data_IF_481628806368
#
_entry.id   IF_481628806368
#
_cell.length_a   1.000
_cell.length_b   1.000
_cell.length_c   1.000
_cell.angle_alpha   90.00
_cell.angle_beta   90.00
_cell.angle_gamma   90.00
#
_symmetry.space_group_name_H-M   'P 1'
#
loop_
_entity.id
_entity.type
_entity.pdbx_description
1 polymer ?
#
# COMPACT_ATOMS: atom_id res chain seq x y z
N UNK A 1 -27.73 -11.97 -22.98
CA UNK A 1 -26.43 -12.26 -23.38
C UNK A 1 -24.95 -11.56 -22.89
N UNK A 2 -25.21 -9.96 -23.75
CA UNK A 2 -24.25 -8.91 -23.36
C UNK A 2 -23.96 -8.90 -22.00
N UNK A 3 -24.43 -8.48 -20.94
CA UNK A 3 -24.19 -8.40 -19.49
C UNK A 3 -23.84 -9.41 -18.64
N UNK A 4 -23.64 -10.60 -19.26
CA UNK A 4 -22.92 -12.09 -18.73
C UNK A 4 -21.69 -11.80 -19.16
N UNK A 5 -21.42 -11.47 -20.00
CA UNK A 5 -19.92 -11.35 -20.66
C UNK A 5 -19.16 -10.08 -19.73
N UNK A 6 -20.10 -8.88 -20.01
CA UNK A 6 -19.55 -8.11 -19.19
C UNK A 6 -18.55 -8.60 -17.27
N UNK A 7 -19.65 -8.91 -16.95
CA UNK A 7 -19.71 -9.84 -15.66
C UNK A 7 -18.54 -10.64 -15.34
N UNK A 8 -18.46 -11.73 -16.73
CA UNK A 8 -17.11 -12.21 -16.40
C UNK A 8 -16.13 -11.66 -17.09
N UNK A 9 -15.99 -10.59 -17.96
CA UNK A 9 -14.49 -9.89 -17.79
C UNK A 9 -14.42 -9.32 -16.61
N UNK A 10 -15.19 -8.30 -15.99
CA UNK A 10 -14.89 -8.01 -14.49
C UNK A 10 -14.38 -8.84 -13.71
N UNK A 11 -14.79 -9.77 -13.34
CA UNK A 11 -14.66 -11.03 -12.89
C UNK A 11 -12.98 -11.71 -13.20
N UNK A 12 -12.93 -11.92 -14.70
CA UNK A 12 -11.51 -12.40 -14.96
C UNK A 12 -10.56 -11.59 -14.61
N UNK A 13 -10.47 -9.68 -15.07
CA UNK A 13 -10.02 -8.84 -14.94
C UNK A 13 -9.72 -8.68 -12.57
N UNK A 14 -10.30 -8.97 -12.09
CA UNK A 14 -10.05 -8.66 -10.65
C UNK A 14 -9.56 -9.97 -10.22
N UNK A 15 -9.32 -11.26 -10.52
CA UNK A 15 -8.88 -12.95 -10.43
C UNK A 15 -7.34 -12.77 -11.17
N UNK A 16 -7.31 -12.05 -12.03
CA UNK A 16 -5.80 -11.77 -12.72
C UNK A 16 -5.29 -10.85 -11.92
N UNK A 17 -6.05 -9.59 -11.56
CA UNK A 17 -5.00 -8.18 -10.92
C UNK A 17 -5.04 -9.23 -9.80
N UNK A 18 -5.34 -9.83 -8.85
CA UNK A 18 -5.36 -10.36 -7.82
C UNK A 18 -4.17 -11.74 -7.55
N UNK A 19 -3.87 -12.35 -8.74
CA UNK A 19 -2.48 -12.97 -9.43
C UNK A 19 -0.99 -11.66 -9.16
N UNK A 20 -1.40 -10.90 -9.86
CA UNK A 20 -0.09 -9.82 -10.13
C UNK A 20 0.21 -9.47 -8.81
N UNK A 21 -0.93 -9.32 -7.46
CA UNK A 21 -0.84 -8.44 -6.15
C UNK A 21 0.24 -9.32 -5.16
N UNK A 22 0.18 -10.88 -6.13
CA UNK A 22 1.15 -11.78 -5.73
C UNK A 22 2.24 -12.19 -5.55
N UNK A 23 3.13 -11.52 -6.69
CA UNK A 23 4.15 -11.61 -6.93
C UNK A 23 5.05 -10.27 -5.80
N UNK A 24 5.84 -11.10 -5.58
CA UNK A 24 7.08 -10.85 -4.20
C UNK A 24 7.82 -9.54 -4.59
N UNK A 25 7.80 -8.97 -5.30
CA UNK A 25 7.95 -7.23 -5.27
C UNK A 25 6.63 -6.68 -4.42
N UNK A 26 5.56 -6.45 -4.84
CA UNK A 26 4.12 -6.16 -4.49
C UNK A 26 4.02 -6.72 -2.89
N UNK A 27 4.65 -7.43 -2.54
CA UNK A 27 4.56 -7.69 -0.87
C UNK A 27 5.75 -7.33 0.00
N UNK A 28 7.12 -6.49 -1.16
CA UNK A 28 7.63 -6.15 -0.02
C UNK A 28 7.41 -4.28 -0.44
N UNK A 29 6.32 -3.96 -1.49
CA UNK A 29 5.93 -2.34 -1.19
C UNK A 29 4.89 -2.45 0.05
N UNK A 30 3.91 -3.38 0.09
CA UNK A 30 3.15 -3.56 1.22
C UNK A 30 3.46 -3.96 2.29
N UNK A 31 5.13 -4.01 2.07
CA UNK A 31 5.61 -4.73 4.45
C UNK A 31 6.11 -3.67 4.46
N UNK A 32 7.06 -2.85 3.44
CA UNK A 32 7.87 -1.58 3.46
C UNK A 32 6.80 -0.57 4.06
N UNK A 33 5.99 -0.19 3.46
CA UNK A 33 5.04 1.03 3.42
C UNK A 33 4.37 0.68 5.17
N UNK A 34 3.92 -0.48 5.40
CA UNK A 34 3.30 -1.22 6.34
C UNK A 34 4.03 -0.73 7.74
N UNK A 35 5.19 -1.32 7.74
CA UNK A 35 6.43 -1.16 8.91
C UNK A 35 6.68 0.23 9.06
N UNK A 36 6.60 1.46 7.74
CA UNK A 36 7.11 2.68 7.81
C UNK A 36 6.71 3.61 8.88
N UNK A 37 5.25 3.25 8.40
CA UNK A 37 4.02 3.99 9.48
C UNK A 37 4.37 4.18 10.89
N UNK A 38 4.58 3.26 11.27
CA UNK A 38 4.02 3.04 12.80
C UNK A 38 5.93 3.07 13.55
N UNK A 39 6.37 3.00 12.91
CA UNK A 39 8.30 3.44 12.51
C UNK A 39 8.55 4.81 12.76
N UNK A 40 7.71 6.12 12.02
CA UNK A 40 8.38 7.09 11.82
C UNK A 40 6.96 7.71 13.00
N UNK A 41 5.99 7.02 13.33
CA UNK A 41 4.57 7.70 13.72
C UNK A 41 5.17 8.36 15.26
N UNK A 42 5.86 7.60 16.11
CA UNK A 42 6.13 8.02 17.51
C UNK A 42 7.45 9.47 17.50
N UNK A 43 7.97 9.81 16.21
CA UNK A 43 8.97 10.80 15.97
C UNK A 43 8.24 12.23 15.54
N UNK A 44 6.73 11.89 15.00
CA UNK A 44 5.98 12.50 14.12
C UNK A 44 4.46 12.39 14.19
N UNK A 45 3.33 13.14 13.30
CA UNK A 45 2.35 12.86 13.28
C UNK A 45 1.90 12.16 12.61
N UNK A 46 0.75 11.49 12.73
CA UNK A 46 0.34 10.26 11.96
C UNK A 46 0.02 10.61 10.72
N UNK A 47 -0.53 11.92 10.31
CA UNK A 47 -0.30 12.70 9.61
C UNK A 47 0.68 12.80 8.09
N UNK A 48 1.14 13.53 8.77
CA UNK A 48 2.89 13.62 8.06
C UNK A 48 3.73 11.93 7.57
N UNK A 49 3.63 10.90 9.20
CA UNK A 49 4.35 10.03 8.60
C UNK A 49 3.37 8.86 7.00
N UNK A 50 2.47 9.38 7.05
CA UNK A 50 1.30 9.14 6.17
C UNK A 50 1.89 9.16 4.72
N UNK A 51 1.89 10.95 5.08
CA UNK A 51 2.18 11.60 3.61
C UNK A 51 4.06 11.51 2.95
N UNK A 52 4.65 11.16 4.09
CA UNK A 52 6.09 10.54 4.15
C UNK A 52 6.20 9.16 3.46
N UNK A 53 5.53 8.54 3.86
CA UNK A 53 5.65 7.29 3.60
C UNK A 53 5.48 6.76 1.97
N UNK A 54 3.62 7.61 1.89
CA UNK A 54 2.99 7.48 0.41
C UNK A 54 4.37 8.42 -0.52
N UNK A 55 4.70 9.83 -0.02
CA UNK A 55 5.26 10.23 -1.04
C UNK A 55 6.85 9.40 -1.36
N UNK A 56 7.35 8.33 -0.38
CA UNK A 56 8.30 7.33 -0.44
C UNK A 56 8.62 6.53 -1.65
N UNK A 57 7.19 5.51 -1.25
CA UNK A 57 6.68 4.64 -2.40
C UNK A 57 6.60 5.77 -4.17
N UNK A 58 5.96 6.30 -3.85
CA UNK A 58 5.90 7.57 -5.68
C UNK A 58 7.39 7.65 -5.82
N UNK A 59 8.15 8.47 -4.82
CA UNK A 59 9.38 8.79 -5.23
C UNK A 59 10.39 7.45 -5.89
N UNK A 60 10.17 5.90 -5.25
CA UNK A 60 10.69 5.15 -5.24
C UNK A 60 10.14 4.77 -7.10
N UNK A 61 9.04 4.84 -7.27
CA UNK A 61 7.85 4.40 -8.90
C UNK A 61 8.62 5.45 -9.67
N UNK A 62 9.02 6.78 -9.45
CA UNK A 62 8.98 7.72 -10.05
C UNK A 62 10.61 7.30 -10.38
N UNK A 63 11.25 6.83 -9.64
CA UNK A 63 12.78 6.16 -9.96
C UNK A 63 12.91 5.15 -11.02
N UNK A 64 12.07 4.32 -10.41
CA UNK A 64 11.87 3.01 -11.52
C UNK A 64 11.52 3.04 -12.64
N UNK A 65 10.38 4.22 -12.88
CA UNK A 65 10.00 5.00 -14.30
C UNK A 65 11.33 5.51 -15.20
N UNK A 66 12.43 6.00 -14.45
CA UNK A 66 13.16 7.24 -15.39
C UNK A 66 14.83 5.63 -15.77
N UNK A 67 14.75 5.06 -14.58
CA UNK A 67 15.96 4.35 -14.28
C UNK A 67 15.99 2.79 -14.68
N UNK A 68 15.01 1.68 -14.77
CA UNK A 68 14.36 0.71 -14.64
C UNK A 68 13.50 0.07 -15.14
N UNK A 69 12.45 -0.69 -14.15
CA UNK A 69 11.31 -1.38 -14.98
C UNK A 69 10.26 -0.69 -15.27
N UNK A 70 9.84 0.45 -15.29
CA UNK A 70 8.81 1.16 -15.20
C UNK A 70 7.64 1.59 -14.48
N UNK A 71 7.10 2.88 -14.37
CA UNK A 71 5.86 3.08 -13.65
C UNK A 71 4.57 2.14 -13.40
N UNK A 72 4.42 1.67 -12.23
CA UNK A 72 3.55 0.43 -11.59
C UNK A 72 2.20 0.78 -11.07
N UNK A 73 1.24 1.18 -11.47
CA UNK A 73 0.21 1.64 -10.59
C UNK A 73 -0.12 0.30 -9.64
N UNK A 74 -0.02 -1.08 -9.89
CA UNK A 74 -0.39 -2.19 -8.80
C UNK A 74 1.03 -1.96 -8.00
N UNK A 75 1.90 -1.30 -7.62
CA UNK A 75 3.16 -1.24 -6.78
C UNK A 75 2.62 0.51 -6.02
N UNK A 76 1.83 1.45 -6.68
CA UNK A 76 1.38 2.25 -5.97
C UNK A 76 0.00 1.86 -4.90
N UNK A 77 -0.95 0.84 -5.35
CA UNK A 77 -1.67 -0.12 -4.79
C UNK A 77 -1.46 -0.98 -3.70
N UNK A 78 -0.38 -1.43 -4.11
CA UNK A 78 -0.21 -1.92 -2.38
C UNK A 78 0.87 -1.06 -1.86
N UNK A 79 1.11 -0.35 -2.16
CA UNK A 79 1.50 1.12 -0.91
C UNK A 79 0.81 1.10 -0.59
N UNK A 80 -0.13 2.13 -1.27
CA UNK A 80 -1.58 2.75 -0.65
C UNK A 80 -1.88 1.64 0.61
N UNK A 81 -2.55 0.35 0.69
CA UNK A 81 -2.92 -0.63 1.72
C UNK A 81 -1.91 -0.74 2.11
N UNK A 82 -0.54 -0.82 2.16
CA UNK A 82 0.92 -1.29 3.37
C UNK A 82 -0.03 0.02 4.26
N UNK A 83 0.54 1.63 3.52
CA UNK A 83 0.25 2.76 4.52
C UNK A 83 -1.04 2.66 5.46
N UNK A 84 -2.44 2.37 4.91
CA UNK A 84 -3.48 2.34 5.17
C UNK A 84 -3.49 1.32 6.53
N UNK A 85 -2.84 0.00 6.04
CA UNK A 85 -3.04 -0.88 7.16
C UNK A 85 -2.02 -0.25 8.04
N UNK A 86 -0.80 -0.20 8.03
CA UNK A 86 0.31 0.76 9.11
C UNK A 86 -1.01 2.03 9.58
N UNK A 87 -1.24 2.74 9.08
CA UNK A 87 -2.01 3.74 10.12
C UNK A 87 -2.91 3.27 11.00
N UNK A 88 -3.62 2.66 10.69
CA UNK A 88 -4.85 1.57 11.56
C UNK A 88 -3.94 0.63 12.41
N UNK A 89 -2.74 -0.16 12.21
CA UNK A 89 -2.24 -0.55 13.28
C UNK A 89 -1.29 0.54 14.54
N UNK A 90 -0.63 1.82 13.94
CA UNK A 90 -0.52 2.66 14.74
C UNK A 90 -1.56 3.10 15.70
N UNK A 91 -2.69 3.43 15.44
CA UNK A 91 -3.64 4.16 16.12
C UNK A 91 -4.10 2.95 16.79
N UNK A 92 -4.51 1.47 16.43
CA UNK A 92 -4.80 0.70 17.80
C UNK A 92 -3.25 0.63 18.48
N UNK A 93 -2.58 0.93 18.45
CA UNK A 93 -1.19 1.31 19.47
C UNK A 93 -1.37 2.33 20.56
N UNK A 94 -1.90 3.55 19.99
CA UNK A 94 -1.97 4.53 20.14
C UNK A 94 -3.58 4.17 21.70
N UNK A 95 -4.51 3.42 21.00
CA UNK A 95 -5.73 3.46 22.14
C UNK A 95 -5.20 2.34 23.36
N UNK A 96 -4.42 1.03 23.03
CA UNK A 96 -4.00 0.46 24.07
C UNK A 96 -2.93 1.41 24.59
N UNK A 97 -2.15 1.77 24.44
CA UNK A 97 -1.41 2.79 25.19
C UNK A 97 -2.34 2.93 26.02
N UNK A 98 -3.36 4.77 25.80
CA UNK A 98 -4.04 5.23 26.76
C UNK A 98 -5.31 4.37 27.46
N UNK A 99 -4.91 2.88 26.97
CA UNK A 99 -6.05 2.32 28.09
C UNK A 99 -5.18 1.49 28.87
N UNK A 100 -3.95 1.85 28.85
CA UNK A 100 -2.98 0.57 30.09
C UNK A 100 -2.19 1.92 31.06
N UNK A 101 -2.51 3.21 31.37
CA UNK A 101 -1.95 4.20 31.75
C UNK A 101 -3.61 4.98 32.08
#
# INVERSE_FOLDING_TARGET
MQALYKIADIVHSALFGMGRLREEDKKKHFWLSFALVPAIYPWTSLAFATVVVLLLGLLKECYDHRFGTGFCWYDMSANGMGVSAGVAFAWSLTQMGHALF
#
